data_IF_473259417993
#
_entry.id   IF_473259417993
#
_cell.length_a   1.000
_cell.length_b   1.000
_cell.length_c   1.000
_cell.angle_alpha   90.00
_cell.angle_beta   90.00
_cell.angle_gamma   90.00
#
_symmetry.space_group_name_H-M   'P 1'
#
loop_
_entity.id
_entity.type
_entity.pdbx_description
1 polymer ?
#
# COMPACT_ATOMS: atom_id res chain seq x y z
N UNK A 1 15.50 32.46 -16.19
CA UNK A 1 15.19 32.53 -15.09
C UNK A 1 13.87 31.94 -13.78
N UNK A 2 14.39 31.50 -12.60
CA UNK A 2 13.45 30.81 -12.36
C UNK A 2 12.54 31.48 -11.40
N UNK A 3 10.67 30.82 -11.57
CA UNK A 3 9.84 30.84 -10.39
C UNK A 3 9.72 29.45 -10.44
N UNK A 4 10.63 28.82 -9.69
CA UNK A 4 9.75 27.41 -9.11
C UNK A 4 8.74 27.82 -7.58
N UNK A 5 7.17 27.78 -8.28
CA UNK A 5 6.81 28.37 -7.41
C UNK A 5 6.75 26.76 -6.41
N UNK A 6 7.12 27.27 -5.12
CA UNK A 6 6.96 26.72 -3.36
C UNK A 6 5.53 26.03 -3.68
N UNK A 7 5.84 24.36 -4.22
CA UNK A 7 4.78 23.33 -3.13
C UNK A 7 5.43 22.68 -2.20
N UNK A 8 5.74 23.54 -1.21
CA UNK A 8 5.84 22.91 -0.25
C UNK A 8 5.27 23.39 1.15
N UNK A 9 4.30 22.79 2.19
CA UNK A 9 3.60 22.48 3.11
C UNK A 9 2.25 21.76 2.95
N UNK A 10 2.59 20.43 3.06
CA UNK A 10 1.14 19.62 3.69
C UNK A 10 1.77 18.13 4.34
N UNK A 11 3.04 18.53 4.83
CA UNK A 11 3.90 17.39 5.21
C UNK A 11 3.76 17.11 7.10
N UNK A 12 2.64 18.50 7.63
CA UNK A 12 3.15 18.80 8.92
C UNK A 12 1.34 18.84 9.32
N UNK A 13 0.69 17.36 9.58
CA UNK A 13 -0.25 17.31 10.66
C UNK A 13 -0.40 16.07 11.38
N UNK A 14 0.28 15.12 11.65
CA UNK A 14 -0.30 13.61 12.23
C UNK A 14 0.90 13.46 12.81
N UNK A 15 1.10 14.38 14.62
CA UNK A 15 1.57 14.33 15.39
C UNK A 15 0.65 14.36 16.77
N UNK A 16 0.10 13.68 17.09
CA UNK A 16 -1.02 13.42 17.62
C UNK A 16 -0.68 12.80 19.11
N UNK A 17 -0.03 13.61 20.37
CA UNK A 17 0.00 12.37 21.59
C UNK A 17 0.02 11.09 22.17
N UNK A 18 1.03 10.80 22.33
CA UNK A 18 0.74 9.11 22.82
C UNK A 18 0.28 9.63 24.84
N UNK A 19 -0.38 9.81 24.89
CA UNK A 19 -0.71 9.69 25.95
C UNK A 19 -1.09 8.42 26.77
N UNK A 20 -0.20 8.20 28.03
CA UNK A 20 -0.85 6.66 28.79
C UNK A 20 -2.14 6.81 29.44
N UNK A 21 -2.94 6.25 28.89
CA UNK A 21 -4.52 6.17 29.35
C UNK A 21 -4.99 4.72 30.20
N UNK A 22 -4.88 4.49 31.40
CA UNK A 22 -5.41 3.61 32.31
C UNK A 22 -6.45 2.36 31.86
N UNK A 23 -6.24 1.16 31.74
CA UNK A 23 -7.36 0.23 31.53
C UNK A 23 -8.79 0.57 32.26
N UNK A 24 -9.47 0.78 31.24
CA UNK A 24 -10.87 0.52 31.13
C UNK A 24 -11.73 0.53 30.49
N UNK A 25 -12.21 -1.29 30.24
CA UNK A 25 -13.03 -1.65 28.83
C UNK A 25 -13.80 -0.63 28.51
N UNK A 26 -13.77 0.37 27.63
CA UNK A 26 -14.44 1.05 26.70
C UNK A 26 -14.07 0.66 25.49
N UNK A 27 -14.99 -0.53 24.78
CA UNK A 27 -15.30 -0.60 23.34
C UNK A 27 -15.82 0.21 22.71
N UNK A 28 -15.14 1.24 22.09
CA UNK A 28 -15.79 2.67 21.31
C UNK A 28 -15.55 2.64 20.26
N UNK A 29 -16.39 3.65 19.37
CA UNK A 29 -15.96 3.90 17.92
C UNK A 29 -16.57 5.49 17.88
N UNK A 30 -15.28 5.54 17.14
CA UNK A 30 -15.22 7.50 16.98
C UNK A 30 -15.49 7.42 15.40
N UNK A 31 -15.89 8.01 14.59
CA UNK A 31 -16.23 9.08 13.26
C UNK A 31 -15.94 10.36 13.30
N UNK A 32 -15.45 10.97 12.03
CA UNK A 32 -15.58 12.27 11.91
C UNK A 32 -15.37 12.80 10.68
N UNK A 33 -16.50 13.35 10.07
CA UNK A 33 -16.29 13.68 8.38
C UNK A 33 -16.68 15.11 8.00
N UNK A 34 -15.99 15.67 7.22
CA UNK A 34 -16.75 17.03 6.81
C UNK A 34 -15.92 17.35 5.20
N UNK A 35 -16.19 18.41 4.83
CA UNK A 35 -15.68 19.02 3.49
C UNK A 35 -15.97 20.68 3.64
N UNK A 36 -15.46 21.73 2.80
CA UNK A 36 -15.62 22.35 2.84
C UNK A 36 -15.06 23.15 1.45
N UNK A 37 -15.55 24.45 1.00
CA UNK A 37 -15.00 24.90 -0.14
C UNK A 37 -13.40 25.74 0.01
N UNK A 38 -13.03 25.56 -0.93
CA UNK A 38 -11.81 25.77 -0.66
C UNK A 38 -11.67 27.42 -1.83
N UNK A 39 -10.32 27.98 -0.78
CA UNK A 39 -10.03 29.49 -1.50
C UNK A 39 -9.39 29.42 -3.01
N UNK A 40 -9.53 27.57 -3.36
CA UNK A 40 -9.02 28.26 -5.00
C UNK A 40 -10.23 27.82 -5.45
N UNK A 41 -11.52 27.86 -5.25
CA UNK A 41 -12.87 27.36 -6.03
C UNK A 41 -12.91 25.72 -6.19
N UNK A 42 -12.34 24.60 -5.33
CA UNK A 42 -12.74 23.42 -4.96
C UNK A 42 -13.33 23.07 -3.86
N UNK A 43 -12.86 21.86 -3.85
CA UNK A 43 -13.25 20.93 -2.52
C UNK A 43 -12.30 20.44 -1.40
N UNK A 44 -12.34 20.91 -0.51
CA UNK A 44 -11.70 19.95 0.71
C UNK A 44 -11.95 19.42 1.84
N UNK A 45 -11.62 18.11 1.79
CA UNK A 45 -12.50 16.98 2.20
C UNK A 45 -12.12 16.00 3.08
N UNK A 46 -12.66 15.21 4.01
CA UNK A 46 -11.94 14.27 4.52
C UNK A 46 -12.74 13.45 5.66
N UNK A 47 -12.34 12.15 6.01
CA UNK A 47 -13.09 11.54 7.22
C UNK A 47 -12.27 10.85 8.37
N UNK A 48 -12.27 10.58 9.79
CA UNK A 48 -11.63 9.53 9.97
C UNK A 48 -12.39 8.93 10.97
N UNK A 49 -12.43 7.60 11.47
CA UNK A 49 -12.43 6.93 12.56
C UNK A 49 -12.07 5.92 12.98
N UNK A 50 -12.03 5.68 14.22
CA UNK A 50 -11.15 5.08 15.33
C UNK A 50 -12.60 3.71 15.80
N UNK A 51 -11.42 2.78 16.02
CA UNK A 51 -12.29 2.02 17.14
C UNK A 51 -11.49 1.44 17.95
N UNK A 52 -11.93 0.90 19.24
CA UNK A 52 -11.04 0.25 20.28
C UNK A 52 -11.86 -0.88 20.54
N UNK A 53 -10.91 -2.51 20.53
CA UNK A 53 -12.07 -3.40 20.93
C UNK A 53 -11.39 -4.18 22.04
N UNK A 54 -11.44 -5.58 22.38
CA UNK A 54 -11.37 -6.10 23.81
C UNK A 54 -10.14 -6.30 23.77
N UNK A 55 -9.21 -6.78 24.88
CA UNK A 55 -7.78 -7.17 25.00
C UNK A 55 -6.70 -6.03 24.00
N UNK A 56 -6.98 -5.07 24.25
CA UNK A 56 -6.14 -3.74 23.38
C UNK A 56 -5.96 -3.59 22.03
N UNK A 57 -7.39 -4.95 21.70
CA UNK A 57 -7.25 -4.33 19.92
C UNK A 57 -7.70 -2.89 19.43
N UNK A 58 -6.98 -2.40 18.35
CA UNK A 58 -7.84 -0.99 18.01
C UNK A 58 -7.42 -0.77 16.38
N UNK A 59 -8.14 0.19 16.16
CA UNK A 59 -7.84 0.27 14.45
C UNK A 59 -8.31 1.77 14.20
N UNK A 60 -7.64 2.58 13.60
CA UNK A 60 -7.58 4.02 12.76
C UNK A 60 -7.50 3.65 11.46
N UNK A 61 -8.59 4.73 10.85
CA UNK A 61 -8.30 5.01 9.56
C UNK A 61 -8.88 6.65 9.03
N UNK A 62 -7.95 7.15 8.13
CA UNK A 62 -8.09 8.56 7.74
C UNK A 62 -8.18 8.36 6.27
N UNK A 63 -8.88 9.25 5.84
CA UNK A 63 -8.67 9.96 4.52
C UNK A 63 -9.46 11.46 4.01
N UNK A 64 -8.44 11.80 3.28
CA UNK A 64 -9.01 13.72 2.97
C UNK A 64 -8.22 13.61 1.52
N UNK A 65 -9.27 14.68 0.78
CA UNK A 65 -9.16 15.17 -0.76
C UNK A 65 -8.89 16.50 -0.42
N UNK A 66 -8.28 17.28 -1.58
CA UNK A 66 -8.87 18.31 -2.39
C UNK A 66 -8.75 18.13 -3.86
N UNK A 67 -9.58 19.63 -3.69
CA UNK A 67 -9.68 19.67 -5.79
C UNK A 67 -9.57 21.23 -5.50
N UNK A 68 -9.35 22.07 -6.83
CA UNK A 68 -9.21 23.27 -7.39
C UNK A 68 -10.05 24.18 -8.50
N UNK A 69 -11.21 23.26 -8.21
CA UNK A 69 -12.39 23.68 -9.33
C UNK A 69 -11.90 23.57 -10.57
N UNK A 70 -10.20 23.15 -11.25
CA UNK A 70 -10.12 24.16 -12.84
C UNK A 70 -9.87 21.67 -13.33
N UNK A 71 -10.34 20.86 -12.36
CA UNK A 71 -10.34 19.13 -12.57
C UNK A 71 -8.65 18.77 -12.13
N UNK A 72 -7.91 19.33 -10.86
CA UNK A 72 -7.09 19.07 -10.40
C UNK A 72 -7.30 18.56 -8.92
N UNK A 73 -6.53 17.69 -8.88
CA UNK A 73 -6.74 17.23 -6.98
C UNK A 73 -5.87 15.93 -6.43
N UNK A 74 -5.70 16.33 -5.27
CA UNK A 74 -5.34 14.92 -4.46
C UNK A 74 -6.02 14.44 -3.56
N UNK A 75 -5.61 13.29 -3.08
CA UNK A 75 -5.98 12.24 -1.93
C UNK A 75 -5.34 11.54 -1.34
N UNK A 76 -5.38 11.71 -0.26
CA UNK A 76 -4.59 10.45 0.83
C UNK A 76 -5.04 9.90 1.94
N UNK A 77 -4.83 8.77 2.06
CA UNK A 77 -5.30 7.61 2.64
C UNK A 77 -4.64 7.03 3.52
N UNK A 78 -4.69 6.35 5.09
CA UNK A 78 -3.98 5.80 5.80
C UNK A 78 -5.15 5.39 6.87
N UNK A 79 -4.10 3.92 7.37
CA UNK A 79 -4.29 3.22 8.51
C UNK A 79 -3.90 2.32 9.65
N UNK A 80 -4.27 2.20 10.78
CA UNK A 80 -3.19 1.03 11.33
C UNK A 80 -4.11 0.47 12.21
N UNK A 81 -3.71 -0.47 12.53
CA UNK A 81 -4.34 -1.86 13.35
C UNK A 81 -3.71 -2.43 14.27
N UNK A 82 -3.86 -2.55 15.52
CA UNK A 82 -3.20 -3.01 16.15
C UNK A 82 -4.01 -4.64 16.94
N UNK A 83 -3.61 -5.65 17.05
CA UNK A 83 -4.58 -6.67 17.40
C UNK A 83 -4.37 -6.93 19.09
N UNK A 84 -5.05 -7.71 19.33
CA UNK A 84 -4.92 -8.34 21.39
C UNK A 84 -3.53 -8.89 20.96
N UNK A 85 -3.02 -9.80 20.24
CA UNK A 85 -1.76 -11.03 19.95
C UNK A 85 -0.64 -10.04 20.00
N UNK A 86 -0.10 -8.62 19.96
CA UNK A 86 0.73 -8.11 19.87
C UNK A 86 0.98 -7.73 18.84
N UNK A 87 0.26 -8.01 17.49
CA UNK A 87 0.44 -7.39 15.75
C UNK A 87 0.21 -6.26 15.97
N UNK A 88 0.65 -5.57 15.04
CA UNK A 88 0.36 -4.40 14.18
C UNK A 88 0.63 -3.79 12.82
N UNK A 89 -0.28 -3.45 12.25
CA UNK A 89 -0.43 -3.16 10.72
C UNK A 89 -0.66 -1.81 10.70
N UNK A 90 0.13 -1.14 9.30
CA UNK A 90 -0.33 -0.01 8.60
C UNK A 90 -0.19 0.11 7.52
N UNK A 91 -1.05 1.32 6.94
CA UNK A 91 -1.15 1.10 4.98
C UNK A 91 -1.18 2.93 4.77
N UNK A 92 -0.76 3.73 3.87
CA UNK A 92 -0.76 4.70 3.52
C UNK A 92 -0.46 4.52 1.79
N UNK A 93 -1.68 5.42 1.45
CA UNK A 93 -1.14 6.12 -0.13
C UNK A 93 -1.85 7.47 -0.18
N UNK A 94 -1.45 7.87 -1.11
CA UNK A 94 -1.91 9.07 -2.23
C UNK A 94 -1.89 8.76 -3.35
N UNK A 95 -2.78 9.53 -4.08
CA UNK A 95 -3.48 9.64 -5.30
C UNK A 95 -3.18 11.29 -5.96
N UNK A 96 -3.03 11.66 -7.35
CA UNK A 96 -3.00 13.22 -7.46
C UNK A 96 -3.75 13.20 -9.53
N UNK A 97 -4.04 14.01 -9.54
CA UNK A 97 -4.95 13.81 -10.73
C UNK A 97 -4.86 15.00 -11.43
N UNK A 98 -4.92 15.63 -12.77
CA UNK A 98 -4.62 16.90 -13.03
C UNK A 98 -5.63 16.61 -14.19
N UNK A 99 -6.21 17.72 -15.00
CA UNK A 99 -7.18 18.66 -15.54
C UNK A 99 -7.30 17.57 -16.80
N UNK A 100 -6.16 17.66 -17.07
CA UNK A 100 -5.54 16.80 -18.57
C UNK A 100 -6.31 15.06 -18.55
N UNK A 101 -6.37 14.63 -17.66
CA UNK A 101 -6.60 13.15 -17.28
C UNK A 101 -5.46 12.22 -16.70
N UNK A 102 -4.65 13.14 -16.78
CA UNK A 102 -3.53 12.01 -15.93
C UNK A 102 -3.26 11.71 -14.61
N UNK A 103 -2.77 10.93 -13.81
CA UNK A 103 -2.81 10.30 -12.33
C UNK A 103 -1.41 9.99 -12.15
N UNK A 104 -1.47 10.27 -10.74
CA UNK A 104 -0.25 9.72 -10.24
C UNK A 104 -0.59 9.19 -8.73
N UNK A 105 -0.56 7.61 -8.29
CA UNK A 105 -0.87 6.79 -7.53
C UNK A 105 0.37 6.04 -6.73
N UNK A 106 0.69 6.22 -5.58
CA UNK A 106 1.72 5.79 -4.41
C UNK A 106 1.61 5.13 -3.47
N UNK A 107 1.36 3.82 -3.13
CA UNK A 107 0.77 3.37 -1.44
C UNK A 107 2.13 2.40 -1.14
N UNK A 108 1.71 1.71 0.20
CA UNK A 108 2.13 1.15 0.80
C UNK A 108 1.49 0.40 2.16
N UNK A 109 2.04 -0.35 2.32
CA UNK A 109 1.41 -1.54 3.77
C UNK A 109 2.38 -2.21 4.54
N UNK A 110 2.38 -2.26 5.50
CA UNK A 110 3.21 -3.32 6.89
C UNK A 110 2.41 -3.80 7.65
N UNK A 111 2.93 -4.93 7.76
CA UNK A 111 2.08 -5.72 8.86
C UNK A 111 3.01 -6.86 9.90
N UNK A 112 3.39 -6.31 11.22
CA UNK A 112 4.35 -7.53 11.85
C UNK A 112 3.90 -8.01 13.20
N UNK A 113 4.02 -9.25 13.40
CA UNK A 113 3.19 -9.77 14.46
C UNK A 113 4.35 -11.35 15.04
N UNK A 114 3.90 -12.00 15.74
CA UNK A 114 4.48 -13.25 16.58
C UNK A 114 4.65 -14.25 14.98
N UNK A 115 3.95 -14.13 14.21
CA UNK A 115 3.96 -14.78 13.00
C UNK A 115 4.99 -14.36 11.86
N UNK A 116 5.32 -13.38 11.88
CA UNK A 116 6.25 -12.30 11.08
C UNK A 116 6.26 -11.59 10.75
N UNK A 117 7.09 -10.99 9.38
CA UNK A 117 6.51 -9.48 8.76
C UNK A 117 5.90 -9.34 7.69
N UNK A 118 5.25 -8.80 6.97
CA UNK A 118 5.22 -8.51 5.53
C UNK A 118 5.28 -6.96 5.20
N UNK A 119 5.07 -6.39 4.20
CA UNK A 119 5.64 -4.91 3.70
C UNK A 119 5.48 -4.85 1.95
N UNK A 120 4.51 -3.81 1.78
CA UNK A 120 4.02 -3.93 -0.22
C UNK A 120 4.06 -2.27 -0.23
N UNK A 121 4.90 -1.92 -1.05
CA UNK A 121 4.74 -0.86 -1.72
C UNK A 121 5.09 -0.54 -3.13
N UNK A 122 3.84 0.58 -3.91
CA UNK A 122 4.01 0.29 -5.48
C UNK A 122 3.14 1.57 -5.89
N UNK A 123 2.42 1.80 -6.84
CA UNK A 123 2.39 3.01 -7.67
C UNK A 123 1.95 2.33 -9.16
N UNK A 124 1.45 3.49 -9.55
CA UNK A 124 0.99 3.50 -11.00
C UNK A 124 1.18 4.80 -11.28
N UNK A 125 1.38 5.83 -12.87
CA UNK A 125 1.33 6.70 -13.37
C UNK A 125 0.35 6.54 -14.58
N UNK A 126 -0.42 7.28 -14.72
CA UNK A 126 -1.27 7.70 -16.18
C UNK A 126 -1.42 8.53 -16.52
N UNK A 127 -0.51 8.41 -18.05
CA UNK A 127 -0.45 10.11 -18.91
C UNK A 127 -1.89 10.55 -18.80
N UNK A 128 -1.72 11.49 -20.14
CA UNK A 128 -3.42 12.34 -20.18
C UNK A 128 -3.54 11.72 -21.90
N UNK A 129 -3.06 10.68 -22.36
CA UNK A 129 -3.35 9.53 -23.22
C UNK A 129 -4.47 8.37 -22.99
N UNK A 130 -4.01 8.32 -21.77
CA UNK A 130 -4.41 7.53 -20.81
C UNK A 130 -3.84 5.79 -20.66
N UNK A 131 -2.37 5.88 -21.25
CA UNK A 131 -1.01 4.97 -20.82
C UNK A 131 -0.88 5.21 -19.48
N UNK A 132 -0.74 3.82 -19.01
CA UNK A 132 -0.81 3.25 -17.75
C UNK A 132 0.31 2.46 -17.68
N UNK A 133 1.31 2.79 -16.69
CA UNK A 133 2.83 2.20 -16.19
C UNK A 133 2.56 2.53 -14.62
N UNK A 134 3.15 0.80 -14.66
CA UNK A 134 3.02 1.05 -12.41
C UNK A 134 3.48 -0.63 -12.22
N UNK A 135 3.72 -0.92 -10.75
CA UNK A 135 4.32 -1.76 -10.34
C UNK A 135 4.06 -2.10 -8.70
N UNK A 136 4.54 -3.06 -8.29
CA UNK A 136 4.32 -3.29 -6.50
C UNK A 136 5.06 -4.16 -6.34
N UNK A 137 6.18 -3.78 -5.38
CA UNK A 137 7.13 -5.00 -4.74
C UNK A 137 6.60 -5.25 -3.26
N UNK A 138 6.18 -6.87 -2.72
CA UNK A 138 5.80 -7.16 -1.84
C UNK A 138 7.37 -7.99 -1.37
N UNK A 139 7.45 -7.85 0.52
CA UNK A 139 8.34 -8.78 1.14
C UNK A 139 7.52 -9.31 1.84
N UNK A 140 7.81 -10.22 2.59
CA UNK A 140 7.74 -11.32 3.66
C UNK A 140 8.78 -12.13 3.99
N UNK A 141 8.43 -11.82 5.72
CA UNK A 141 9.33 -13.11 6.60
C UNK A 141 8.65 -13.56 7.49
N UNK A 142 8.43 -14.96 7.76
CA UNK A 142 7.72 -15.98 8.56
C UNK A 142 8.60 -16.13 9.84
N UNK A 143 8.33 -16.14 10.68
CA UNK A 143 8.99 -16.55 12.39
C UNK A 143 9.57 -17.61 12.31
N UNK A 144 9.50 -18.44 11.25
CA UNK A 144 10.10 -19.91 11.25
C UNK A 144 11.43 -19.96 9.83
N UNK A 145 11.83 -18.36 8.90
CA UNK A 145 12.77 -18.42 8.89
C UNK A 145 12.44 -18.49 6.77
N UNK A 146 10.97 -19.27 7.08
CA UNK A 146 10.31 -18.62 5.59
C UNK A 146 10.53 -17.37 4.67
N UNK A 147 10.98 -16.82 4.05
CA UNK A 147 10.67 -15.54 3.00
C UNK A 147 9.88 -15.64 1.48
N UNK A 148 9.37 -14.15 1.26
CA UNK A 148 8.62 -14.15 0.24
C UNK A 148 9.47 -13.02 -0.32
N UNK A 149 9.05 -12.56 -1.62
CA UNK A 149 9.68 -11.58 -2.70
C UNK A 149 9.25 -11.27 -4.11
N UNK A 150 8.47 -10.56 -3.78
CA UNK A 150 7.68 -10.53 -4.99
C UNK A 150 7.40 -8.90 -5.78
N UNK A 151 7.97 -9.21 -7.07
CA UNK A 151 7.93 -7.71 -7.93
C UNK A 151 6.47 -8.22 -8.87
N UNK A 152 5.66 -6.90 -9.03
CA UNK A 152 4.85 -7.16 -10.31
C UNK A 152 4.86 -5.57 -10.83
N UNK A 153 4.85 -5.47 -12.83
CA UNK A 153 4.74 -4.44 -13.50
C UNK A 153 4.01 -4.55 -14.36
N UNK A 154 3.49 -3.32 -14.66
CA UNK A 154 2.85 -3.30 -15.74
C UNK A 154 2.91 -2.21 -16.60
N UNK A 155 2.77 -2.11 -18.33
CA UNK A 155 2.76 -1.00 -19.05
C UNK A 155 1.93 -1.42 -20.09
N UNK A 156 0.83 -0.02 -20.55
CA UNK A 156 -0.63 -0.18 -21.42
C UNK A 156 0.91 -0.34 -23.08
N UNK A 157 0.34 -1.64 -23.76
CA UNK A 157 1.05 -1.67 -24.61
C UNK A 157 1.88 -3.06 -24.81
N UNK A 158 2.67 -3.38 -23.21
CA UNK A 158 3.81 -4.37 -22.96
C UNK A 158 2.96 -5.44 -22.54
N UNK A 159 2.02 -4.88 -21.25
CA UNK A 159 1.37 -6.55 -20.74
C UNK A 159 1.68 -6.14 -19.23
N UNK A 160 1.38 -7.41 -18.61
CA UNK A 160 1.90 -7.54 -17.09
C UNK A 160 2.72 -8.81 -17.27
N UNK A 161 3.77 -8.07 -16.15
CA UNK A 161 4.75 -9.37 -15.59
C UNK A 161 5.21 -9.10 -13.84
N UNK A 162 5.15 -10.38 -14.02
CA UNK A 162 5.80 -10.77 -12.01
C UNK A 162 6.70 -11.66 -11.95
N UNK A 163 7.78 -11.46 -10.72
CA UNK A 163 8.31 -12.11 -10.40
C UNK A 163 8.13 -12.61 -8.94
N UNK A 164 8.51 -13.45 -8.61
CA UNK A 164 8.25 -14.25 -7.00
C UNK A 164 9.64 -15.01 -6.58
N UNK A 165 10.53 -15.14 -5.57
CA UNK A 165 10.54 -15.63 -4.98
C UNK A 165 10.45 -15.89 -3.63
N UNK A 166 10.49 -17.13 -3.09
CA UNK A 166 10.16 -17.98 -1.72
C UNK A 166 10.94 -18.91 -1.10
N UNK A 167 11.12 -18.83 -0.17
CA UNK A 167 11.95 -19.58 0.52
C UNK A 167 11.83 -20.54 1.58
N UNK A 168 12.20 -21.07 2.34
CA UNK A 168 11.51 -21.97 3.69
C UNK A 168 12.81 -23.01 3.77
N UNK A 169 12.29 -23.93 4.78
CA UNK A 169 13.07 -24.73 5.57
C UNK A 169 12.99 -26.19 4.51
N UNK A 170 12.10 -26.44 3.84
CA UNK A 170 11.40 -27.18 2.97
C UNK A 170 12.71 -26.62 1.31
N UNK A 171 12.81 -25.77 0.95
CA UNK A 171 13.62 -25.20 0.01
C UNK A 171 12.87 -23.84 -1.02
N UNK A 172 12.79 -23.73 -1.95
CA UNK A 172 12.92 -22.26 -2.73
C UNK A 172 11.84 -22.50 -3.81
N UNK A 173 11.26 -21.47 -3.99
CA UNK A 173 10.57 -21.49 -5.55
C UNK A 173 10.75 -19.93 -5.66
N UNK A 174 11.17 -20.07 -7.45
CA UNK A 174 11.51 -18.93 -8.36
C UNK A 174 10.47 -19.01 -9.30
N UNK A 175 9.66 -18.23 -9.56
CA UNK A 175 8.55 -17.96 -10.51
C UNK A 175 8.50 -16.63 -11.06
N UNK A 176 8.52 -16.86 -12.64
CA UNK A 176 7.98 -15.44 -13.18
C UNK A 176 6.92 -15.58 -14.10
N UNK A 177 6.31 -14.45 -14.31
CA UNK A 177 4.59 -14.67 -15.04
C UNK A 177 5.06 -13.65 -16.12
N UNK A 178 4.99 -13.68 -17.22
CA UNK A 178 4.35 -12.65 -18.32
C UNK A 178 3.17 -12.66 -19.17
N UNK A 179 2.43 -11.90 -19.50
CA UNK A 179 1.14 -11.63 -20.12
C UNK A 179 0.88 -10.62 -20.85
N UNK A 180 1.35 -10.81 -22.16
CA UNK A 180 1.27 -9.87 -22.78
C UNK A 180 -0.41 -9.87 -24.38
N UNK A 181 -0.75 -9.32 -24.49
CA UNK A 181 -1.91 -9.69 -25.60
C UNK A 181 -1.88 -11.07 -26.23
N UNK A 182 -0.77 -11.45 -26.91
CA UNK A 182 -0.50 -12.82 -27.23
C UNK A 182 -0.24 -13.81 -26.44
N UNK A 183 -0.23 -13.59 -25.34
CA UNK A 183 -0.48 -14.37 -24.15
C UNK A 183 0.14 -14.42 -23.04
N UNK A 184 0.20 -16.13 -22.43
CA UNK A 184 0.71 -15.66 -20.91
C UNK A 184 2.18 -16.92 -21.01
N UNK A 185 2.77 -16.77 -20.71
CA UNK A 185 4.31 -17.29 -20.37
C UNK A 185 4.27 -17.24 -18.73
N UNK A 186 4.88 -18.42 -18.45
CA UNK A 186 5.25 -18.88 -16.93
C UNK A 186 6.29 -19.60 -16.56
N UNK A 187 7.47 -19.54 -15.99
CA UNK A 187 8.80 -20.09 -15.93
C UNK A 187 8.76 -20.12 -14.17
N UNK A 188 9.40 -21.29 -13.90
CA UNK A 188 8.98 -21.64 -12.40
C UNK A 188 10.61 -22.81 -12.27
N UNK A 189 11.12 -22.48 -11.58
CA UNK A 189 12.41 -23.25 -10.77
C UNK A 189 12.26 -23.51 -9.20
N UNK A 190 12.10 -24.29 -8.67
CA UNK A 190 12.03 -25.04 -7.42
C UNK A 190 13.21 -26.01 -6.59
N UNK A 191 14.04 -26.09 -5.86
CA UNK A 191 14.56 -26.19 -5.11
C UNK A 191 14.51 -26.61 -4.13
N UNK A 192 14.78 -28.37 -3.48
CA UNK A 192 14.96 -28.73 -1.62
C UNK A 192 15.87 -27.92 -1.21
N UNK A 193 15.80 -28.50 0.38
CA UNK A 193 16.05 -27.91 1.50
C UNK A 193 18.19 -27.73 1.26
N UNK A 194 18.23 -28.47 -0.25
CA UNK A 194 19.66 -29.02 0.32
C UNK A 194 20.46 -28.17 -1.73
N UNK A 195 19.79 -27.05 -2.03
CA UNK A 195 20.11 -26.26 -3.01
C UNK A 195 19.63 -26.89 -4.35
N UNK A 196 19.07 -28.61 -4.69
CA UNK A 196 19.00 -29.21 -5.67
C UNK A 196 17.53 -28.93 -6.33
N UNK A 197 18.04 -28.69 -7.63
CA UNK A 197 16.68 -29.03 -8.83
C UNK A 197 15.85 -29.60 -8.33
N UNK A 198 14.37 -29.28 -8.30
CA UNK A 198 13.55 -30.40 -8.12
C UNK A 198 12.17 -29.58 -8.86
N UNK A 199 10.93 -30.96 -9.12
CA UNK A 199 9.92 -30.97 -10.00
C UNK A 199 9.48 -30.04 -9.00
N UNK A 200 8.47 -29.03 -9.77
CA UNK A 200 8.30 -27.67 -8.64
C UNK A 200 6.08 -28.58 -8.45
N UNK A 201 5.96 -28.64 -7.38
CA UNK A 201 5.14 -29.20 -7.16
C UNK A 201 3.68 -28.54 -7.65
N UNK A 202 2.44 -29.36 -8.30
CA UNK A 202 1.59 -28.89 -9.13
C UNK A 202 0.29 -28.31 -7.45
N UNK A 203 -0.02 -27.58 -7.63
CA UNK A 203 -1.00 -27.07 -6.42
C UNK A 203 -2.78 -26.64 -7.44
#
# INVERSE_FOLDING_TARGET
MHKFIRILSLLTLLMLAATPFNDAEAVGRIKARGATANAQGGVTGGSASAARGPNGGAAMRGRAYTTDGQGNGQAASGGVVRTPAGGYGARAGSTTWNADGSAQHQSGAAAQGPNGSAQTSGGFTRDSTGNVTGGRSTSAQGAAGGSLNSQTGYTSGQGFGRSTSASGQQGSVNAQTQVTQDGRTVTRTCTDANGNVVPCPQW
#
